data_IF_029606684208
#
_entry.id   IF_029606684208
#
_cell.length_a   1.000
_cell.length_b   1.000
_cell.length_c   1.000
_cell.angle_alpha   90.00
_cell.angle_beta   90.00
_cell.angle_gamma   90.00
#
_symmetry.space_group_name_H-M   'P 1'
#
loop_
_entity.id
_entity.type
_entity.pdbx_description
1 polymer ?
#
# COMPACT_ATOMS: atom_id res chain seq x y z
N UNK A 1 14.22 48.99 -3.66
CA UNK A 1 14.18 48.27 -4.69
C UNK A 1 14.85 46.65 -4.00
N UNK A 2 15.62 46.51 -3.30
CA UNK A 2 15.98 45.77 -2.35
C UNK A 2 15.31 44.75 -1.80
N UNK A 3 14.25 45.54 -0.83
CA UNK A 3 13.05 44.72 -0.48
C UNK A 3 11.72 44.79 -1.13
N UNK A 4 11.41 44.54 -2.30
CA UNK A 4 10.89 43.94 -2.98
C UNK A 4 11.74 42.58 -3.74
N UNK A 5 12.98 42.68 -3.88
CA UNK A 5 13.40 41.20 -4.49
C UNK A 5 13.82 40.28 -3.50
N UNK A 6 14.06 40.62 -2.21
CA UNK A 6 13.80 40.24 -1.03
C UNK A 6 12.09 38.95 -0.76
N UNK A 7 11.34 39.64 -0.66
CA UNK A 7 10.06 39.06 -1.24
C UNK A 7 9.74 38.41 -1.84
N UNK A 8 9.75 38.68 -3.17
CA UNK A 8 9.76 38.08 -4.35
C UNK A 8 10.35 36.72 -4.35
N UNK A 9 11.83 36.44 -3.64
CA UNK A 9 12.70 35.29 -3.05
C UNK A 9 11.89 34.71 -2.03
N UNK A 10 11.08 35.01 -1.58
CA UNK A 10 10.96 34.19 -0.18
C UNK A 10 9.14 33.60 -0.68
N UNK A 11 8.24 34.32 -1.46
CA UNK A 11 7.29 33.95 -2.18
C UNK A 11 7.62 32.93 -3.36
N UNK A 12 8.84 33.06 -3.75
CA UNK A 12 9.37 31.79 -4.93
C UNK A 12 9.99 30.91 -3.74
N UNK A 13 10.24 30.72 -2.81
CA UNK A 13 10.53 29.72 -1.80
C UNK A 13 9.59 29.06 -1.19
N UNK A 14 8.53 29.56 -0.81
CA UNK A 14 7.45 29.14 -0.22
C UNK A 14 6.82 28.24 -1.03
N UNK A 15 6.29 28.85 -2.25
CA UNK A 15 5.48 28.43 -3.27
C UNK A 15 6.10 26.82 -3.76
N UNK A 16 7.70 27.06 -4.06
CA UNK A 16 9.01 25.80 -4.03
C UNK A 16 8.68 24.82 -3.04
N UNK A 17 8.77 24.90 -1.78
CA UNK A 17 8.15 24.28 -0.32
C UNK A 17 6.76 23.63 -0.60
N UNK A 18 5.79 24.22 -0.97
CA UNK A 18 4.37 23.72 -1.16
C UNK A 18 4.50 22.97 -2.26
N UNK A 19 4.69 22.89 -3.17
CA UNK A 19 4.99 22.27 -4.46
C UNK A 19 5.68 20.30 -3.75
N UNK A 20 6.85 20.63 -3.05
CA UNK A 20 7.24 19.10 -2.42
C UNK A 20 6.42 18.27 -1.40
N UNK A 21 5.11 19.05 -1.23
CA UNK A 21 4.23 18.29 -0.19
C UNK A 21 3.05 17.85 -0.66
N UNK A 22 2.97 18.24 -2.33
CA UNK A 22 1.45 17.72 -3.11
C UNK A 22 1.67 16.31 -3.24
N UNK A 23 1.07 14.92 -2.51
CA UNK A 23 1.09 13.75 -2.96
C UNK A 23 0.43 13.82 -4.27
N UNK A 24 1.49 12.42 -4.78
CA UNK A 24 1.17 12.29 -6.02
C UNK A 24 -0.29 11.79 -6.50
N UNK A 25 -1.44 12.10 -6.51
CA UNK A 25 -2.83 11.16 -6.65
C UNK A 25 -2.55 10.52 -7.97
N UNK A 26 -2.06 9.32 -7.79
CA UNK A 26 -1.81 8.53 -9.22
C UNK A 26 -3.48 7.66 -8.99
N UNK A 27 -3.91 8.42 -10.42
CA UNK A 27 -4.98 7.70 -10.89
C UNK A 27 -5.71 6.89 -11.48
N UNK A 28 -5.88 5.75 -10.60
CA UNK A 28 -5.84 4.41 -10.68
C UNK A 28 -7.04 3.90 -11.91
N UNK A 29 -6.27 3.49 -13.02
CA UNK A 29 -7.13 3.02 -13.96
C UNK A 29 -8.20 1.94 -13.37
N UNK A 30 -9.55 1.97 -13.75
CA UNK A 30 -10.21 0.64 -13.35
C UNK A 30 -10.52 0.16 -13.91
N UNK A 31 -9.28 -0.87 -13.78
CA UNK A 31 -8.66 -1.92 -14.65
C UNK A 31 -8.57 -3.35 -13.88
N UNK A 32 -9.13 -4.76 -14.40
CA UNK A 32 -8.62 -6.03 -13.49
C UNK A 32 -7.40 -5.68 -13.25
N UNK A 33 -7.05 -5.71 -12.06
CA UNK A 33 -5.06 -6.45 -11.84
C UNK A 33 -5.05 -7.52 -12.32
N UNK A 34 -3.73 -8.15 -12.54
CA UNK A 34 -3.52 -9.31 -13.07
C UNK A 34 -2.60 -9.72 -12.16
N UNK A 35 -2.33 -11.41 -11.41
CA UNK A 35 -1.89 -11.83 -11.17
C UNK A 35 -0.08 -11.61 -10.96
N UNK A 36 0.35 -11.16 -12.53
CA UNK A 36 1.59 -10.53 -12.78
C UNK A 36 2.01 -9.12 -11.94
N UNK A 37 0.96 -8.52 -11.80
CA UNK A 37 0.84 -7.10 -11.50
C UNK A 37 0.45 -7.17 -9.55
N UNK A 38 -0.08 -8.05 -9.24
CA UNK A 38 -0.08 -8.57 -7.93
C UNK A 38 1.41 -9.14 -7.34
N UNK A 39 1.70 -10.13 -8.09
CA UNK A 39 3.04 -10.31 -7.53
C UNK A 39 4.30 -9.64 -7.40
N UNK A 40 4.22 -8.07 -9.02
CA UNK A 40 5.76 -7.44 -9.25
C UNK A 40 5.46 -6.68 -8.06
N UNK A 41 3.87 -5.46 -7.46
CA UNK A 41 3.77 -5.32 -6.36
C UNK A 41 4.17 -5.58 -4.99
N UNK A 42 3.97 -7.06 -4.89
CA UNK A 42 4.42 -7.78 -3.82
C UNK A 42 5.91 -7.65 -3.52
N UNK A 43 6.37 -7.99 -4.45
CA UNK A 43 7.95 -7.54 -4.91
C UNK A 43 8.45 -6.47 -4.53
N UNK A 44 7.92 -5.09 -4.43
CA UNK A 44 7.96 -3.83 -4.40
C UNK A 44 7.60 -3.60 -2.78
N UNK A 45 6.79 -4.18 -2.56
CA UNK A 45 6.47 -4.18 -0.89
C UNK A 45 7.77 -4.90 -0.32
N UNK A 46 8.44 -6.20 -0.30
CA UNK A 46 9.07 -6.56 0.24
C UNK A 46 10.59 -5.68 -0.12
N UNK A 47 10.55 -5.05 -1.29
CA UNK A 47 12.49 -4.19 -1.11
C UNK A 47 11.87 -3.04 -0.11
N UNK A 48 10.73 -2.44 -0.09
CA UNK A 48 10.28 -1.15 0.89
C UNK A 48 10.07 -1.72 2.58
N UNK A 49 10.09 -3.06 2.78
CA UNK A 49 10.85 -3.56 3.98
C UNK A 49 11.43 -4.05 4.42
N UNK A 50 12.66 -4.24 3.02
CA UNK A 50 14.04 -4.30 3.56
C UNK A 50 15.10 -3.34 3.56
N UNK A 51 14.15 -2.22 2.97
CA UNK A 51 15.11 -0.96 3.10
C UNK A 51 14.48 -0.38 4.66
N UNK A 52 13.90 -0.83 5.47
CA UNK A 52 13.86 -0.66 7.04
C UNK A 52 12.99 0.60 6.82
N UNK A 53 12.34 0.85 6.45
CA UNK A 53 11.10 1.64 6.05
C UNK A 53 10.19 1.73 6.84
N UNK A 54 9.70 0.38 7.54
CA UNK A 54 8.45 -0.42 7.84
C UNK A 54 9.00 -0.61 9.30
N UNK A 55 10.03 -0.52 9.41
CA UNK A 55 10.35 -0.60 11.14
C UNK A 55 10.59 -2.11 11.31
N UNK A 56 11.28 -2.14 12.49
CA UNK A 56 12.05 -3.82 13.13
C UNK A 56 11.28 -4.74 13.28
N UNK A 57 9.83 -4.45 13.75
CA UNK A 57 8.56 -5.78 13.56
C UNK A 57 8.42 -6.26 12.41
N UNK A 58 8.63 -5.66 10.90
CA UNK A 58 8.50 -6.35 10.18
C UNK A 58 9.56 -7.23 9.38
N UNK A 59 10.51 -7.01 10.34
CA UNK A 59 11.81 -8.15 10.33
C UNK A 59 12.23 -8.79 10.82
N UNK A 60 11.33 -9.26 11.98
CA UNK A 60 11.42 -9.76 13.13
C UNK A 60 11.51 -11.44 12.71
N UNK A 61 10.80 -11.52 11.92
CA UNK A 61 10.02 -12.86 11.00
C UNK A 61 10.03 -13.25 9.68
N UNK A 62 9.68 -14.49 9.11
CA UNK A 62 9.28 -14.26 7.91
C UNK A 62 7.59 -14.10 7.35
N UNK A 63 7.16 -14.52 8.40
CA UNK A 63 5.56 -14.28 8.79
C UNK A 63 4.88 -12.75 9.19
N UNK A 64 6.31 -12.31 10.30
CA UNK A 64 6.24 -10.76 10.02
C UNK A 64 6.15 -10.04 8.95
N UNK A 65 7.00 -10.08 8.22
CA UNK A 65 7.51 -9.95 6.93
C UNK A 65 5.93 -9.60 6.13
N UNK A 66 5.89 -11.12 5.73
CA UNK A 66 4.41 -11.25 5.09
C UNK A 66 3.11 -10.83 5.68
N UNK A 67 2.86 -10.42 7.13
CA UNK A 67 1.99 -9.82 7.26
C UNK A 67 2.06 -8.53 6.79
N UNK A 68 3.50 -7.73 6.70
CA UNK A 68 3.51 -5.85 6.39
C UNK A 68 3.89 -6.51 4.66
N UNK A 69 3.84 -7.14 3.98
CA UNK A 69 4.03 -6.93 2.82
C UNK A 69 2.52 -7.47 2.21
N UNK A 70 1.36 -7.63 3.14
CA UNK A 70 -0.14 -7.41 2.98
C UNK A 70 -0.57 -6.25 2.70
N UNK A 71 0.00 -5.76 4.39
CA UNK A 71 -0.64 -4.83 4.63
C UNK A 71 0.00 -3.32 3.47
N UNK A 72 1.47 -3.32 2.60
CA UNK A 72 1.86 -2.82 1.61
C UNK A 72 0.88 -2.39 0.65
N UNK A 73 0.76 -3.84 0.38
CA UNK A 73 0.24 -4.59 -1.34
C UNK A 73 -0.97 -3.97 -1.10
N UNK A 74 -2.40 -4.05 -0.13
CA UNK A 74 -3.28 -3.17 -0.21
C UNK A 74 -3.52 -3.13 1.45
N UNK A 75 -3.48 -2.00 1.68
CA UNK A 75 -4.11 -1.84 3.08
C UNK A 75 -5.44 -2.20 3.70
N UNK A 76 -6.45 -2.12 2.38
CA UNK A 76 -8.16 -2.11 2.38
C UNK A 76 -8.16 -3.50 2.68
N UNK A 77 -7.49 -4.62 1.83
CA UNK A 77 -8.09 -5.84 1.96
C UNK A 77 -7.28 -6.32 2.66
N UNK A 78 -5.93 -6.10 3.19
CA UNK A 78 -5.23 -6.55 4.45
C UNK A 78 -6.19 -6.03 6.26
N UNK A 79 -6.87 -5.03 5.55
CA UNK A 79 -7.91 -5.04 6.75
C UNK A 79 -8.92 -5.17 7.11
N UNK A 80 -9.37 -6.00 5.65
CA UNK A 80 -10.81 -6.58 5.80
C UNK A 80 -10.66 -8.54 5.54
N UNK A 81 -9.33 -8.68 5.49
CA UNK A 81 -8.81 -10.22 5.71
C UNK A 81 -8.60 -10.53 6.55
N UNK A 82 -6.98 -10.03 6.95
CA UNK A 82 -6.02 -10.71 7.95
C UNK A 82 -6.34 -9.59 9.45
N UNK A 83 -6.64 -8.06 9.63
CA UNK A 83 -6.44 -7.48 10.54
C UNK A 83 -7.24 -7.78 12.00
N UNK A 84 -7.97 -8.61 12.01
CA UNK A 84 -8.66 -9.29 13.14
C UNK A 84 -7.88 -10.23 13.31
N UNK A 85 -7.05 -10.90 12.73
CA UNK A 85 -6.61 -12.39 12.50
C UNK A 85 -4.96 -12.56 11.54
N UNK A 86 -3.93 -11.91 12.03
CA UNK A 86 -2.80 -11.41 11.16
C UNK A 86 -2.26 -13.44 10.99
N UNK A 87 -1.97 -13.36 10.24
CA UNK A 87 -1.14 -14.61 9.88
C UNK A 87 -0.07 -15.40 11.29
N UNK A 88 0.12 -16.61 10.92
CA UNK A 88 0.88 -17.04 12.21
C UNK A 88 1.86 -18.06 11.83
N UNK A 89 2.96 -17.76 12.44
CA UNK A 89 4.07 -18.95 12.18
C UNK A 89 4.09 -19.99 11.68
N UNK A 90 4.15 -20.40 10.51
CA UNK A 90 4.00 -21.94 9.61
C UNK A 90 2.37 -22.04 9.06
N UNK A 91 1.77 -20.82 9.37
CA UNK A 91 0.50 -20.89 8.89
C UNK A 91 0.12 -20.91 6.82
N UNK A 92 -0.74 -21.71 6.55
CA UNK A 92 -0.96 -21.78 5.25
C UNK A 92 -2.51 -21.34 4.89
N UNK A 93 -2.94 -20.30 4.60
CA UNK A 93 -3.80 -19.82 4.63
C UNK A 93 -4.20 -19.45 3.11
N UNK A 94 -5.01 -20.62 2.39
CA UNK A 94 -5.10 -20.82 0.90
C UNK A 94 -6.42 -20.20 0.60
N UNK A 95 -7.11 -20.00 1.99
CA UNK A 95 -8.68 -19.61 1.47
C UNK A 95 -8.98 -18.05 1.15
N UNK A 96 -7.97 -17.34 2.71
CA UNK A 96 -8.08 -15.84 2.90
C UNK A 96 -6.90 -15.51 1.88
N UNK A 97 -5.86 -16.11 1.23
CA UNK A 97 -5.63 -15.47 0.22
C UNK A 97 -6.21 -15.35 -1.16
N UNK A 98 -7.02 -16.54 -1.07
CA UNK A 98 -8.02 -16.77 -2.54
C UNK A 98 -8.88 -15.14 -2.25
N UNK A 99 -9.21 -15.38 -1.18
CA UNK A 99 -10.15 -14.11 -0.97
C UNK A 99 -9.44 -12.26 -0.94
N UNK A 100 -8.10 -12.33 -0.56
CA UNK A 100 -7.40 -11.35 -0.27
C UNK A 100 -7.33 -10.97 -2.27
N UNK A 101 -7.01 -11.65 -3.28
CA UNK A 101 -6.71 -11.86 -4.36
C UNK A 101 -8.08 -11.37 -4.96
N UNK A 102 -8.92 -11.67 -4.77
CA UNK A 102 -10.54 -11.23 -4.70
C UNK A 102 -10.84 -9.96 -4.37
N UNK A 103 -10.71 -9.55 -3.36
CA UNK A 103 -10.80 -8.09 -2.63
C UNK A 103 -9.63 -7.42 -3.57
N UNK A 104 -8.45 -7.07 -3.92
CA UNK A 104 -7.76 -6.81 -4.81
C UNK A 104 -8.26 -6.69 -6.33
N UNK A 105 -9.14 -7.26 -6.82
CA UNK A 105 -10.06 -7.20 -7.74
C UNK A 105 -10.88 -6.77 -8.06
N UNK A 106 -11.33 -7.09 -6.84
CA UNK A 106 -12.57 -5.82 -6.96
C UNK A 106 -12.35 -4.03 -6.70
N UNK A 107 -11.50 -4.29 -6.27
CA UNK A 107 -11.10 -2.77 -5.84
C UNK A 107 -10.40 -2.22 -6.70
N UNK A 108 -9.00 -3.04 -7.97
CA UNK A 108 -9.21 -2.75 -8.72
C UNK A 108 -9.78 -1.81 -10.03
N UNK A 109 -11.37 -2.46 -10.19
CA UNK A 109 -12.44 -2.12 -10.77
C UNK A 109 -12.78 -1.04 -10.04
N UNK A 110 -13.15 -0.49 -8.58
CA UNK A 110 -13.42 0.33 -8.06
C UNK A 110 -15.15 -0.16 -7.54
N UNK A 111 -15.39 -2.14 -7.36
CA UNK A 111 -16.39 -2.21 -7.08
C UNK A 111 -16.22 -2.30 -5.62
N UNK A 112 -17.84 -2.25 -4.56
CA UNK A 112 -17.70 -2.74 -3.61
C UNK A 112 -17.05 -4.03 -3.08
N UNK A 113 -16.58 -3.83 -1.98
CA UNK A 113 -16.04 -5.02 -1.12
C UNK A 113 -16.55 -6.01 -0.33
N UNK A 114 -17.78 -5.63 -0.30
CA UNK A 114 -18.82 -6.58 0.50
C UNK A 114 -18.66 -7.87 0.20
N UNK A 115 -19.37 -8.60 1.08
CA UNK A 115 -19.52 -10.07 0.62
C UNK A 115 -17.68 -10.71 0.49
N UNK A 116 -16.74 -9.97 0.34
CA UNK A 116 -14.95 -10.82 0.17
C UNK A 116 -14.80 -11.44 1.05
N UNK A 117 -15.13 -11.20 2.17
CA UNK A 117 -14.86 -12.44 3.21
C UNK A 117 -15.60 -13.31 3.66
N UNK A 118 -15.63 -14.93 3.59
CA UNK A 118 -16.51 -15.60 4.05
C UNK A 118 -16.96 -16.27 1.74
N UNK A 119 -16.02 -15.58 1.04
CA UNK A 119 -17.02 -15.95 -0.33
C UNK A 119 -16.14 -17.42 -0.78
N UNK A 120 -15.08 -18.00 -0.43
CA UNK A 120 -14.49 -19.40 -0.53
C UNK A 120 -15.13 -20.36 0.55
#
# INVERSE_FOLDING_TARGET
MEISRALSSFVCLLLLLSICFVPCVFSKSLRPISDVEIRQKKSECYADIESGLWGWQCKSSAIAKENCALRCLSPVCYQLIYESDPLEEGEKDLIRSQEYKYCMYKSSLGESLDGVRGSF
#
